data_IF_049752688222
#
_entry.id   IF_049752688222
#
_cell.length_a   1.000
_cell.length_b   1.000
_cell.length_c   1.000
_cell.angle_alpha   90.00
_cell.angle_beta   90.00
_cell.angle_gamma   90.00
#
_symmetry.space_group_name_H-M   'P 1'
#
loop_
_entity.id
_entity.type
_entity.pdbx_description
1 polymer ?
#
# COMPACT_ATOMS: atom_id res chain seq x y z
N UNK A 1 12.05 -124.10 -51.97
CA UNK A 1 11.27 -122.67 -52.62
C UNK A 1 11.33 -121.63 -51.74
N UNK A 2 11.47 -120.80 -51.76
CA UNK A 2 11.15 -119.86 -50.23
C UNK A 2 9.46 -118.90 -50.49
N UNK A 3 9.02 -118.41 -49.39
CA UNK A 3 10.10 -117.99 -48.55
C UNK A 3 10.03 -117.93 -47.03
N UNK A 4 10.59 -117.28 -45.99
CA UNK A 4 10.61 -116.91 -44.90
C UNK A 4 10.55 -115.49 -44.82
N UNK A 5 9.77 -115.03 -44.35
CA UNK A 5 9.89 -113.66 -43.42
C UNK A 5 10.52 -113.41 -42.32
N UNK A 6 11.42 -112.20 -42.45
CA UNK A 6 11.73 -111.78 -41.54
C UNK A 6 10.97 -110.74 -40.28
N UNK A 7 10.44 -110.87 -40.17
CA UNK A 7 10.21 -110.19 -38.71
C UNK A 7 11.05 -108.72 -38.66
N UNK A 8 9.55 -107.72 -38.59
CA UNK A 8 10.51 -106.23 -38.07
C UNK A 8 8.75 -105.92 -38.23
N UNK A 9 8.03 -105.88 -36.92
CA UNK A 9 6.63 -105.17 -36.33
C UNK A 9 6.92 -104.56 -35.24
N UNK A 10 7.69 -103.20 -35.40
CA UNK A 10 7.73 -102.21 -34.21
C UNK A 10 6.40 -102.27 -33.67
N UNK A 11 5.44 -102.96 -32.47
CA UNK A 11 4.59 -102.68 -31.94
C UNK A 11 5.30 -101.11 -31.13
N UNK A 12 4.71 -100.31 -31.59
CA UNK A 12 4.80 -98.73 -30.99
C UNK A 12 3.77 -98.57 -29.94
N UNK A 13 4.14 -99.17 -28.40
CA UNK A 13 3.42 -99.35 -27.43
C UNK A 13 3.03 -97.85 -27.32
N UNK A 14 1.25 -97.00 -28.23
CA UNK A 14 0.77 -95.82 -27.23
C UNK A 14 0.93 -95.80 -25.44
N UNK A 15 2.06 -95.33 -24.88
CA UNK A 15 2.08 -95.50 -23.34
C UNK A 15 0.49 -94.49 -23.05
N UNK A 16 -0.23 -94.86 -22.68
CA UNK A 16 -1.31 -93.99 -22.36
C UNK A 16 -1.35 -94.00 -20.51
N UNK A 17 -0.53 -93.03 -19.68
CA UNK A 17 -0.22 -93.08 -18.51
C UNK A 17 -1.45 -93.10 -17.69
N UNK A 18 -2.71 -92.76 -18.18
CA UNK A 18 -3.74 -92.58 -17.41
C UNK A 18 -4.82 -93.60 -17.16
N UNK A 19 -4.61 -95.06 -18.59
CA UNK A 19 -5.49 -96.11 -18.14
C UNK A 19 -5.81 -97.08 -17.40
N UNK A 20 -4.99 -96.74 -16.13
CA UNK A 20 -5.00 -98.23 -15.14
C UNK A 20 -5.60 -97.65 -13.85
N UNK A 21 -5.62 -96.06 -13.78
CA UNK A 21 -6.22 -95.78 -12.77
C UNK A 21 -7.58 -95.08 -12.06
N UNK A 22 -8.07 -95.28 -14.32
CA UNK A 22 -9.49 -95.20 -14.06
C UNK A 22 -10.27 -96.53 -13.86
N UNK A 23 -9.72 -97.89 -13.57
CA UNK A 23 -10.16 -98.84 -13.78
C UNK A 23 -11.03 -99.27 -12.84
N UNK A 24 -10.18 -98.56 -11.57
CA UNK A 24 -10.24 -99.38 -10.07
C UNK A 24 -11.24 -98.20 -9.37
N UNK A 25 -11.50 -97.08 -9.92
CA UNK A 25 -12.48 -95.62 -9.48
C UNK A 25 -14.17 -96.32 -9.93
N UNK A 26 -14.81 -95.71 -8.85
CA UNK A 26 -16.46 -95.45 -9.24
C UNK A 26 -16.08 -94.47 -10.68
N UNK A 27 -16.77 -94.28 -12.00
CA UNK A 27 -17.17 -93.22 -12.41
C UNK A 27 -17.92 -92.35 -11.74
N UNK A 28 -19.03 -92.43 -10.99
CA UNK A 28 -20.13 -91.39 -10.12
C UNK A 28 -18.48 -90.67 -9.40
N UNK A 29 -17.87 -91.33 -8.62
CA UNK A 29 -16.90 -90.56 -7.92
C UNK A 29 -16.30 -89.80 -8.42
N UNK A 30 -15.59 -90.29 -10.04
CA UNK A 30 -14.79 -89.32 -10.64
C UNK A 30 -15.51 -87.78 -11.50
N UNK A 31 -16.91 -88.45 -11.36
CA UNK A 31 -17.54 -87.05 -11.74
C UNK A 31 -17.90 -86.07 -10.54
N UNK A 32 -18.12 -86.63 -9.55
CA UNK A 32 -17.65 -85.92 -8.34
C UNK A 32 -16.49 -84.53 -8.40
N UNK A 33 -15.39 -85.64 -8.52
CA UNK A 33 -14.38 -85.02 -7.84
C UNK A 33 -14.17 -83.44 -9.34
N UNK A 34 -14.47 -84.22 -10.18
CA UNK A 34 -14.35 -83.47 -11.36
C UNK A 34 -15.33 -81.86 -10.97
N UNK A 35 -16.71 -82.41 -10.95
CA UNK A 35 -17.78 -81.02 -10.24
C UNK A 35 -16.85 -79.71 -9.26
N UNK A 36 -16.73 -80.90 -8.35
CA UNK A 36 -15.51 -80.06 -7.17
C UNK A 36 -14.61 -79.32 -7.89
N UNK A 37 -13.57 -79.74 -8.66
CA UNK A 37 -13.09 -79.24 -9.16
C UNK A 37 -13.01 -77.71 -9.89
N UNK A 38 -14.05 -78.03 -10.44
CA UNK A 38 -14.91 -77.01 -11.19
C UNK A 38 -15.17 -76.09 -10.83
N UNK A 39 -16.27 -76.02 -9.57
CA UNK A 39 -16.66 -75.11 -8.18
C UNK A 39 -15.67 -74.89 -7.82
N UNK A 40 -14.55 -75.24 -7.29
CA UNK A 40 -13.20 -75.24 -6.59
C UNK A 40 -12.50 -73.81 -7.93
N UNK A 41 -12.34 -74.09 -9.15
CA UNK A 41 -11.79 -73.33 -10.73
C UNK A 41 -12.63 -72.33 -10.69
N UNK A 42 -14.01 -71.94 -10.30
CA UNK A 42 -14.77 -70.95 -10.50
C UNK A 42 -14.52 -70.31 -9.55
N UNK A 43 -14.98 -70.51 -8.14
CA UNK A 43 -14.19 -69.72 -7.07
C UNK A 43 -12.97 -69.13 -6.83
N UNK A 44 -11.94 -69.86 -7.00
CA UNK A 44 -10.72 -69.16 -7.58
C UNK A 44 -10.37 -68.27 -8.61
N UNK A 45 -11.03 -68.13 -9.59
CA UNK A 45 -11.29 -67.18 -10.81
C UNK A 45 -12.08 -65.91 -10.21
N UNK A 46 -12.95 -66.45 -9.52
CA UNK A 46 -14.14 -65.01 -9.21
C UNK A 46 -12.94 -64.21 -7.95
N UNK A 47 -12.60 -64.86 -6.88
CA UNK A 47 -11.66 -64.87 -6.06
C UNK A 47 -10.22 -63.51 -6.51
N UNK A 48 -9.57 -64.08 -7.70
CA UNK A 48 -8.53 -63.67 -8.34
C UNK A 48 -9.05 -62.37 -9.20
N UNK A 49 -10.64 -61.95 -10.02
CA UNK A 49 -10.93 -61.49 -10.43
C UNK A 49 -11.26 -60.40 -9.37
N UNK A 50 -11.89 -60.42 -8.39
CA UNK A 50 -11.98 -59.20 -7.52
C UNK A 50 -11.07 -59.47 -6.88
N UNK A 51 -9.69 -59.49 -6.72
CA UNK A 51 -8.32 -58.88 -6.24
C UNK A 51 -7.61 -57.38 -6.50
N UNK A 52 -7.77 -56.87 -6.00
CA UNK A 52 -7.39 -55.21 -6.30
C UNK A 52 -5.78 -55.40 -6.20
N UNK A 53 -5.02 -55.17 -6.70
CA UNK A 53 -3.64 -54.88 -6.35
C UNK A 53 -3.45 -53.65 -5.98
N UNK A 54 -3.61 -52.91 -4.68
CA UNK A 54 -2.47 -52.00 -4.26
C UNK A 54 -1.33 -51.93 -3.83
N UNK A 55 -0.24 -52.35 -4.72
CA UNK A 55 1.30 -52.56 -4.16
C UNK A 55 1.77 -51.37 -5.21
N UNK A 56 1.01 -50.87 -6.65
CA UNK A 56 1.03 -50.37 -7.77
C UNK A 56 0.99 -48.84 -7.47
N UNK A 57 1.01 -48.05 -6.58
CA UNK A 57 0.50 -46.66 -6.43
C UNK A 57 1.19 -45.89 -5.45
N UNK A 58 2.17 -45.01 -5.88
CA UNK A 58 2.66 -44.54 -5.03
C UNK A 58 1.91 -42.33 -4.67
N UNK A 59 2.67 -42.06 -3.86
CA UNK A 59 2.31 -40.30 -3.36
C UNK A 59 3.41 -39.92 -3.51
N UNK A 60 3.38 -39.09 -4.78
CA UNK A 60 4.32 -38.08 -5.04
C UNK A 60 4.30 -37.06 -4.92
N UNK A 61 4.86 -35.91 -4.62
CA UNK A 61 4.94 -34.25 -4.22
C UNK A 61 5.43 -33.84 -4.87
N UNK A 62 5.43 -32.46 -5.67
CA UNK A 62 5.85 -31.05 -6.13
C UNK A 62 7.39 -30.90 -5.16
N UNK A 63 8.58 -31.06 -5.53
CA UNK A 63 9.36 -30.09 -5.08
C UNK A 63 10.40 -30.52 -3.83
N UNK A 64 11.49 -30.01 -3.84
CA UNK A 64 12.38 -30.27 -2.84
C UNK A 64 12.25 -29.11 -1.71
N UNK A 65 11.92 -29.57 -0.70
CA UNK A 65 12.45 -29.67 0.59
C UNK A 65 13.21 -27.80 1.64
N UNK A 66 12.99 -27.12 2.22
CA UNK A 66 13.83 -26.47 3.15
C UNK A 66 14.65 -27.29 3.64
N UNK A 67 16.22 -26.32 3.62
CA UNK A 67 17.19 -26.81 4.21
C UNK A 67 17.38 -28.03 5.02
N UNK A 68 17.94 -28.93 4.16
CA UNK A 68 18.22 -30.52 5.49
C UNK A 68 17.29 -31.21 6.01
N UNK A 69 15.75 -31.31 5.14
CA UNK A 69 14.99 -32.11 5.28
C UNK A 69 13.82 -32.42 4.99
N UNK A 70 12.76 -33.44 5.11
CA UNK A 70 11.50 -33.32 4.42
C UNK A 70 10.54 -32.79 4.94
N UNK A 71 10.36 -31.44 4.79
CA UNK A 71 9.63 -30.62 5.97
C UNK A 71 9.40 -29.28 4.74
N UNK A 72 7.81 -29.02 5.05
CA UNK A 72 7.15 -27.90 3.93
C UNK A 72 6.72 -26.88 4.91
N UNK A 73 6.64 -25.79 4.64
CA UNK A 73 6.49 -24.50 5.29
C UNK A 73 5.03 -23.97 5.54
N UNK A 74 4.53 -23.93 6.74
CA UNK A 74 2.82 -23.47 6.86
C UNK A 74 2.77 -22.01 5.63
N UNK A 75 1.84 -22.39 4.97
CA UNK A 75 1.07 -21.60 3.83
C UNK A 75 1.70 -22.01 2.55
N UNK A 76 2.58 -23.03 2.31
CA UNK A 76 2.76 -23.34 1.51
C UNK A 76 2.21 -24.25 0.24
N UNK A 77 2.00 -24.45 -1.02
CA UNK A 77 1.23 -25.13 -1.71
C UNK A 77 1.45 -26.14 -1.89
N UNK A 78 1.83 -27.46 -1.84
CA UNK A 78 1.84 -28.47 -2.28
C UNK A 78 1.23 -29.23 -3.00
N UNK A 79 2.11 -29.53 -3.95
CA UNK A 79 1.15 -30.70 -5.66
C UNK A 79 1.31 -31.96 -4.84
N UNK A 80 -0.03 -32.90 -4.87
CA UNK A 80 -0.14 -34.22 -4.61
C UNK A 80 -0.56 -35.10 -6.00
N UNK A 81 0.49 -35.71 -6.28
CA UNK A 81 0.40 -36.84 -7.57
C UNK A 81 -0.04 -37.88 -7.07
N UNK A 82 -1.00 -38.59 -7.95
CA UNK A 82 -0.61 -40.24 -7.50
C UNK A 82 -1.01 -40.40 -8.93
N UNK A 83 1.14 -41.16 -8.62
CA UNK A 83 1.37 -42.05 -9.75
C UNK A 83 1.09 -43.62 -9.72
N UNK A 84 0.07 -44.21 -10.57
CA UNK A 84 0.28 -45.14 -10.66
C UNK A 84 0.49 -46.19 -11.81
N UNK A 85 1.17 -47.58 -11.85
CA UNK A 85 1.16 -48.05 -12.93
C UNK A 85 0.10 -48.97 -13.84
N UNK A 86 -1.26 -48.69 -13.03
CA UNK A 86 -2.66 -49.17 -13.85
C UNK A 86 -2.75 -48.12 -14.02
N UNK A 87 -3.29 -48.25 -15.07
CA UNK A 87 -3.90 -47.06 -16.20
C UNK A 87 -5.33 -46.85 -15.90
N UNK A 88 -5.73 -48.18 -15.77
CA UNK A 88 -7.20 -48.41 -15.41
C UNK A 88 -8.22 -47.30 -13.92
N UNK A 89 -7.16 -47.34 -12.67
CA UNK A 89 -7.69 -46.46 -11.92
C UNK A 89 -7.40 -44.91 -11.92
N UNK A 90 -9.15 -44.77 -11.68
CA UNK A 90 -8.70 -43.28 -12.50
C UNK A 90 -9.73 -42.27 -10.83
N UNK A 91 -10.22 -43.42 -10.10
CA UNK A 91 -11.12 -42.94 -8.71
C UNK A 91 -10.36 -42.34 -7.49
N UNK A 92 -9.51 -41.24 -7.52
CA UNK A 92 -8.54 -41.08 -6.58
C UNK A 92 -9.36 -40.18 -6.04
N UNK A 93 -9.02 -40.36 -4.57
CA UNK A 93 -9.80 -39.22 -3.10
C UNK A 93 -8.82 -38.93 -2.44
N UNK A 94 -7.99 -37.90 -1.95
CA UNK A 94 -7.00 -37.56 -0.85
C UNK A 94 -7.84 -37.09 0.37
N UNK A 95 -7.45 -37.14 1.87
CA UNK A 95 -7.48 -36.98 2.96
C UNK A 95 -6.10 -36.58 3.44
N UNK A 96 -6.11 -35.41 3.88
CA UNK A 96 -5.00 -34.49 4.68
C UNK A 96 -4.51 -34.73 6.08
N UNK A 97 -5.60 -35.27 6.70
CA UNK A 97 -4.86 -35.36 8.09
C UNK A 97 -5.21 -33.84 8.91
N UNK A 98 -5.91 -32.97 8.67
CA UNK A 98 -5.52 -31.74 9.04
C UNK A 98 -7.30 -31.21 9.43
N UNK A 99 -8.21 -31.78 8.85
CA UNK A 99 -9.48 -31.58 8.87
C UNK A 99 -10.10 -30.77 7.76
N UNK A 100 -8.84 -30.49 6.36
CA UNK A 100 -9.94 -30.52 5.49
C UNK A 100 -10.28 -30.94 4.84
N UNK A 101 -11.63 -30.61 3.65
CA UNK A 101 -12.61 -30.97 2.79
C UNK A 101 -11.69 -32.27 2.34
N UNK A 102 -12.51 -33.55 1.82
CA UNK A 102 -11.54 -34.35 1.12
C UNK A 102 -11.18 -34.09 -0.64
N UNK A 103 -10.27 -34.04 -0.79
CA UNK A 103 -10.23 -33.76 -2.72
C UNK A 103 -9.79 -35.28 -3.21
N UNK A 104 -10.68 -35.18 -4.81
CA UNK A 104 -10.59 -35.79 -5.55
C UNK A 104 -10.10 -35.60 -6.66
N UNK A 105 -9.00 -36.59 -7.99
CA UNK A 105 -8.07 -36.68 -8.92
C UNK A 105 -6.88 -37.15 -8.46
N UNK A 106 -6.44 -37.43 -9.96
CA UNK A 106 -4.68 -37.79 -9.95
C UNK A 106 -3.45 -36.77 -9.21
N UNK A 107 -4.02 -35.23 -9.76
CA UNK A 107 -3.71 -34.49 -8.96
C UNK A 107 -4.03 -33.17 -8.60
N UNK A 108 -4.06 -33.36 -7.33
CA UNK A 108 -4.45 -32.01 -6.52
C UNK A 108 -3.44 -30.96 -5.31
N UNK A 109 -4.28 -29.95 -5.12
CA UNK A 109 -2.87 -28.72 -4.41
C UNK A 109 -3.54 -28.84 -3.13
N UNK A 110 -2.86 -28.36 -2.29
CA UNK A 110 -3.04 -28.19 -0.77
C UNK A 110 -2.35 -27.76 0.01
N UNK A 111 -2.75 -27.08 0.99
CA UNK A 111 -1.83 -26.10 2.13
C UNK A 111 -1.74 -26.45 3.34
N UNK A 112 -1.00 -26.27 3.99
CA UNK A 112 -1.52 -26.48 5.91
C UNK A 112 -1.36 -25.41 6.59
N UNK A 113 -2.02 -25.07 7.44
CA UNK A 113 -2.12 -23.57 8.22
C UNK A 113 -1.65 -23.88 10.01
N UNK A 114 -1.18 -25.04 10.24
CA UNK A 114 -0.32 -24.92 11.08
C UNK A 114 0.17 -25.86 10.97
N UNK A 115 1.90 -25.72 12.05
CA UNK A 115 2.84 -26.60 12.15
C UNK A 115 2.49 -28.12 12.66
N UNK A 116 3.00 -28.67 12.07
CA UNK A 116 2.99 -30.33 12.75
C UNK A 116 3.13 -31.12 11.90
N UNK A 117 2.71 -32.85 11.72
CA UNK A 117 3.19 -34.01 10.71
C UNK A 117 1.41 -34.52 11.22
N UNK A 118 1.41 -34.47 9.31
CA UNK A 118 0.08 -34.99 8.84
C UNK A 118 0.09 -36.15 7.90
N UNK A 119 -0.89 -36.77 7.95
CA UNK A 119 -1.11 -38.54 7.62
C UNK A 119 -1.59 -38.40 6.62
N UNK A 120 -1.11 -38.03 5.19
CA UNK A 120 -1.48 -38.32 3.63
C UNK A 120 -2.35 -39.31 3.51
N UNK A 121 -3.77 -39.30 3.07
CA UNK A 121 -4.12 -41.14 2.72
C UNK A 121 -5.01 -40.55 1.33
N UNK A 122 -4.15 -41.24 0.47
CA UNK A 122 -5.15 -41.40 -0.65
C UNK A 122 -5.67 -42.66 -0.82
N UNK A 123 -7.28 -42.75 -1.06
CA UNK A 123 -7.97 -43.98 -1.35
C UNK A 123 -8.24 -44.29 -2.59
N UNK A 124 -8.31 -44.94 -3.05
CA UNK A 124 -8.92 -45.83 -4.90
C UNK A 124 -9.49 -47.17 -4.31
N UNK A 125 -11.12 -47.41 -4.76
CA UNK A 125 -11.21 -48.63 -4.84
C UNK A 125 -11.32 -48.92 -2.97
N UNK A 126 -11.02 -50.05 -2.61
CA UNK A 126 -11.09 -51.31 -1.23
C UNK A 126 -9.20 -50.74 -1.30
N UNK A 127 -8.49 -49.64 -1.93
CA UNK A 127 -6.79 -49.30 -1.43
C UNK A 127 -6.62 -48.04 -0.70
N UNK A 128 -5.68 -47.97 0.11
CA UNK A 128 -5.46 -46.53 0.86
C UNK A 128 -3.74 -46.79 1.11
N UNK A 129 -3.11 -45.69 0.91
CA UNK A 129 -2.03 -45.34 1.03
C UNK A 129 -1.46 -44.33 1.52
N UNK A 130 -1.00 -44.29 2.45
CA UNK A 130 -0.10 -42.97 3.62
C UNK A 130 1.05 -42.36 3.29
N UNK A 131 1.25 -41.24 3.36
CA UNK A 131 2.40 -40.00 3.31
C UNK A 131 2.21 -39.26 4.26
N UNK A 132 3.30 -39.52 5.18
CA UNK A 132 3.72 -38.48 6.54
C UNK A 132 4.69 -37.49 5.76
N UNK A 133 4.14 -36.21 5.82
CA UNK A 133 4.77 -35.14 5.61
C UNK A 133 4.68 -33.87 7.17
N UNK A 134 5.79 -33.44 6.84
CA UNK A 134 6.23 -32.38 7.96
C UNK A 134 6.52 -30.92 7.95
N UNK A 135 4.93 -30.05 8.48
CA UNK A 135 5.06 -28.82 8.20
C UNK A 135 5.68 -27.96 9.25
N UNK A 136 6.63 -27.36 8.77
CA UNK A 136 7.55 -26.20 10.29
C UNK A 136 6.74 -25.46 9.72
N UNK A 137 6.64 -24.21 11.09
CA UNK A 137 6.27 -22.94 10.89
C UNK A 137 7.29 -22.17 9.89
N UNK A 138 6.32 -21.61 9.19
CA UNK A 138 7.47 -20.13 7.90
C UNK A 138 8.51 -20.12 9.35
N UNK A 139 9.44 -19.77 8.92
CA UNK A 139 10.46 -19.09 9.74
C UNK A 139 10.25 -17.39 10.00
N UNK A 140 9.84 -17.17 10.85
CA UNK A 140 9.40 -16.11 11.09
C UNK A 140 10.65 -14.89 10.40
N UNK A 141 10.06 -14.30 9.60
CA UNK A 141 10.77 -13.37 8.82
C UNK A 141 11.49 -12.24 9.93
N UNK A 142 13.16 -12.55 9.37
CA UNK A 142 14.04 -12.06 10.88
C UNK A 142 13.40 -10.97 11.19
N UNK A 143 12.96 -11.05 12.81
CA UNK A 143 13.11 -10.14 13.50
C UNK A 143 14.56 -9.52 13.24
N UNK A 144 14.54 -8.73 11.79
CA UNK A 144 15.68 -7.58 12.13
C UNK A 144 15.63 -6.83 13.01
N UNK A 145 16.64 -6.73 13.80
CA UNK A 145 17.48 -6.23 14.78
C UNK A 145 17.11 -4.55 14.32
N UNK A 146 16.06 -4.39 14.27
CA UNK A 146 15.98 -3.13 13.94
C UNK A 146 16.81 -2.17 14.86
N UNK A 147 17.70 -1.18 14.26
CA UNK A 147 18.29 -0.55 15.16
C UNK A 147 17.23 0.10 16.06
N UNK A 148 17.39 0.03 17.48
CA UNK A 148 16.15 0.75 18.40
C UNK A 148 15.99 2.53 17.82
N UNK A 149 14.94 2.13 16.91
CA UNK A 149 14.57 3.48 16.71
C UNK A 149 13.20 4.05 17.16
N UNK A 150 13.50 5.47 17.95
CA UNK A 150 12.85 6.15 18.75
C UNK A 150 12.22 7.07 18.30
N UNK A 151 10.31 6.87 17.44
CA UNK A 151 9.96 7.84 17.23
C UNK A 151 9.97 9.05 18.10
N UNK A 152 9.51 10.31 16.95
CA UNK A 152 8.68 11.60 17.61
C UNK A 152 8.08 11.88 17.03
N UNK A 153 7.29 12.73 17.36
CA UNK A 153 5.55 12.95 16.71
C UNK A 153 5.90 14.58 16.91
N UNK A 154 6.38 15.05 15.45
CA UNK A 154 6.50 16.68 15.82
C UNK A 154 4.91 17.11 14.78
N UNK A 155 4.17 17.84 15.92
CA UNK A 155 3.13 18.83 15.61
C UNK A 155 2.55 19.56 17.18
N UNK A 156 1.87 20.28 16.97
CA UNK A 156 0.97 21.26 18.21
C UNK A 156 -0.01 19.95 19.29
N UNK A 157 1.37 20.41 20.48
CA UNK A 157 0.26 19.88 21.73
C UNK A 157 -1.24 20.34 22.06
N UNK A 158 -1.47 21.64 21.66
CA UNK A 158 -2.46 22.26 21.78
C UNK A 158 -3.46 22.90 20.68
N UNK A 159 -4.74 22.50 20.29
CA UNK A 159 -5.48 22.58 18.87
C UNK A 159 -6.91 23.33 19.10
N UNK A 160 -7.69 23.89 18.57
CA UNK A 160 -9.14 24.34 18.58
C UNK A 160 -9.61 23.29 17.81
N UNK A 161 -10.73 22.97 18.23
CA UNK A 161 -12.18 21.97 18.31
C UNK A 161 -12.72 22.43 16.33
N UNK A 162 -12.82 21.95 15.42
CA UNK A 162 -13.12 21.98 14.02
C UNK A 162 -12.29 22.68 13.07
N UNK A 163 -10.94 22.63 13.62
CA UNK A 163 -9.17 22.63 12.78
C UNK A 163 -8.82 21.67 12.61
N UNK A 164 -7.87 21.44 11.22
CA UNK A 164 -7.40 20.93 10.45
C UNK A 164 -5.88 20.75 11.39
N UNK A 165 -5.13 20.10 12.02
CA UNK A 165 -4.19 19.62 12.48
C UNK A 165 -3.22 18.94 11.77
N UNK A 166 -2.00 18.86 11.64
CA UNK A 166 -1.10 17.73 10.94
C UNK A 166 0.16 17.47 11.79
N UNK A 167 0.18 15.93 12.03
CA UNK A 167 1.11 15.51 12.37
C UNK A 167 2.55 14.92 12.05
N UNK A 168 3.27 15.01 11.95
CA UNK A 168 4.80 14.37 11.66
C UNK A 168 5.90 13.95 12.09
N UNK A 169 6.31 12.51 11.65
CA UNK A 169 7.33 11.60 11.66
C UNK A 169 8.40 12.38 10.61
N UNK A 170 9.93 12.63 11.68
CA UNK A 170 10.76 12.46 10.53
C UNK A 170 12.04 11.59 11.27
N UNK A 171 11.52 10.31 11.74
CA UNK A 171 12.88 9.35 12.69
C UNK A 171 13.35 8.78 11.44
N UNK A 172 14.66 9.18 11.51
CA UNK A 172 15.63 8.70 10.91
C UNK A 172 15.41 7.06 10.68
N UNK A 173 15.18 6.14 9.29
CA UNK A 173 14.63 4.74 9.59
C UNK A 173 13.76 4.38 9.65
N UNK A 174 12.91 5.38 9.60
CA UNK A 174 11.20 5.26 10.02
C UNK A 174 11.00 5.02 8.08
N UNK A 175 10.12 3.70 7.93
CA UNK A 175 9.76 2.76 6.33
C UNK A 175 7.95 2.99 6.45
N UNK A 176 7.70 2.75 7.66
CA UNK A 176 6.32 2.32 7.24
C UNK A 176 5.69 3.08 9.22
N UNK A 177 4.20 3.51 9.04
CA UNK A 177 4.15 4.82 10.10
C UNK A 177 2.41 4.10 10.26
N UNK A 178 2.10 4.23 11.89
CA UNK A 178 0.87 3.66 12.06
C UNK A 178 0.62 4.70 13.22
N UNK A 179 -0.50 5.25 12.78
CA UNK A 179 -0.89 6.32 13.86
C UNK A 179 -1.99 5.69 13.75
N UNK A 180 -2.55 6.57 15.73
CA UNK A 180 -4.38 5.89 16.46
C UNK A 180 -4.29 6.79 17.47
N UNK A 181 -5.31 6.98 17.42
CA UNK A 181 -6.18 7.94 18.44
C UNK A 181 -6.30 6.86 19.94
N UNK A 182 -5.81 7.23 20.92
CA UNK A 182 -6.48 6.23 21.90
C UNK A 182 -8.05 6.16 22.47
N UNK A 183 -8.73 6.19 22.02
CA UNK A 183 -10.11 6.14 22.23
C UNK A 183 -10.70 5.17 21.19
N UNK A 184 -12.77 4.95 21.71
CA UNK A 184 -13.21 3.36 21.35
C UNK A 184 -13.40 4.03 19.80
N UNK A 185 -13.00 2.81 19.32
CA UNK A 185 -13.45 2.72 17.33
C UNK A 185 -12.65 3.50 16.82
N UNK A 186 -11.09 4.03 17.40
CA UNK A 186 -10.06 4.98 16.39
C UNK A 186 -9.40 4.13 15.02
N UNK A 187 -9.40 4.41 13.91
CA UNK A 187 -9.45 4.10 13.14
C UNK A 187 -7.53 4.59 12.91
N UNK A 188 -7.00 3.16 12.68
CA UNK A 188 -5.54 3.41 12.38
C UNK A 188 -5.13 4.17 10.98
N UNK A 189 -4.48 5.39 10.99
CA UNK A 189 -3.76 6.47 9.74
C UNK A 189 -2.50 5.61 9.45
N UNK A 190 -2.29 5.63 8.37
CA UNK A 190 -0.76 5.19 8.07
C UNK A 190 0.18 6.67 6.86
N UNK A 191 1.39 6.51 6.66
CA UNK A 191 2.32 7.54 6.25
C UNK A 191 3.11 8.34 6.68
N UNK A 192 4.37 9.53 6.64
CA UNK A 192 4.72 10.06 7.25
C UNK A 192 4.02 11.09 7.96
N UNK A 193 3.01 11.51 7.60
CA UNK A 193 2.64 12.55 8.46
C UNK A 193 0.48 12.29 8.09
N UNK A 194 -0.10 12.62 9.14
CA UNK A 194 -1.41 12.33 9.34
C UNK A 194 -2.27 13.83 9.84
N UNK A 195 -3.02 13.95 9.37
CA UNK A 195 -3.82 15.23 9.73
C UNK A 195 -5.01 14.76 9.94
N UNK A 196 -5.46 15.11 11.16
CA UNK A 196 -6.85 15.04 12.34
C UNK A 196 -7.60 16.33 12.27
N UNK A 197 -9.20 16.73 12.71
CA UNK A 197 -9.57 17.45 12.73
C UNK A 197 -11.14 17.28 14.15
N UNK A 198 -10.39 17.77 14.94
CA UNK A 198 -10.90 17.28 16.00
C UNK A 198 -12.75 17.69 16.37
N UNK A 199 -13.58 17.44 16.67
CA UNK A 199 -15.08 17.91 16.53
C UNK A 199 -15.17 18.33 18.06
N UNK A 200 -14.47 17.91 19.00
CA UNK A 200 -14.92 17.98 20.47
C UNK A 200 -13.71 18.67 21.45
N UNK A 201 -13.93 19.62 22.09
CA UNK A 201 -12.55 19.84 22.84
C UNK A 201 -13.07 18.78 23.86
N UNK A 202 -11.54 18.61 24.55
CA UNK A 202 -11.16 17.83 25.76
C UNK A 202 -9.60 18.17 25.95
N UNK A 203 -9.04 16.49 26.07
CA UNK A 203 -7.86 15.85 25.87
C UNK A 203 -7.46 14.74 24.80
N UNK A 204 -6.86 14.65 23.89
CA UNK A 204 -6.51 13.67 23.18
C UNK A 204 -5.34 12.63 23.26
N UNK A 205 -4.92 11.73 23.05
CA UNK A 205 -3.60 10.86 22.94
C UNK A 205 -3.39 9.94 21.73
N UNK A 206 -2.64 10.97 20.75
CA UNK A 206 -2.09 9.95 19.85
C UNK A 206 -0.83 9.18 20.50
N UNK A 207 -0.94 7.75 19.28
CA UNK A 207 0.03 6.94 19.11
C UNK A 207 0.53 6.83 17.90
N UNK A 208 2.09 6.88 17.86
CA UNK A 208 2.31 6.59 16.73
C UNK A 208 3.45 5.32 17.35
N UNK A 209 3.24 4.40 16.19
CA UNK A 209 4.45 2.97 15.80
C UNK A 209 4.76 3.16 14.24
N UNK A 210 6.25 3.06 14.56
CA UNK A 210 6.96 2.67 13.35
C UNK A 210 7.58 1.88 13.10
N UNK A 211 7.73 1.37 12.03
CA UNK A 211 8.17 0.03 11.29
C UNK A 211 7.55 -1.31 11.93
N UNK A 212 6.49 -1.24 12.52
CA UNK A 212 5.53 -2.78 13.04
C UNK A 212 6.25 -2.74 13.90
N UNK A 213 6.89 -1.87 14.84
CA UNK A 213 8.06 -1.35 16.55
C UNK A 213 6.55 -1.56 17.51
N UNK A 214 6.01 -2.29 18.35
CA UNK A 214 5.15 -1.78 19.22
C UNK A 214 5.94 -1.43 20.57
N UNK A 215 7.60 -1.71 20.73
CA UNK A 215 7.93 -1.76 21.87
C UNK A 215 8.43 -0.34 21.89
N UNK A 216 8.85 0.49 20.92
CA UNK A 216 8.90 1.59 20.70
C UNK A 216 8.03 2.63 21.02
N UNK A 217 7.06 2.23 20.68
CA UNK A 217 5.78 2.91 20.44
C UNK A 217 5.96 4.25 21.41
N UNK A 218 5.69 5.56 20.53
CA UNK A 218 5.34 7.14 21.32
C UNK A 218 4.40 7.61 21.28
N UNK A 219 3.61 8.13 22.57
CA UNK A 219 2.28 8.57 22.65
C UNK A 219 2.79 10.23 22.62
N UNK A 220 1.75 11.37 22.53
CA UNK A 220 1.55 12.79 22.60
C UNK A 220 0.34 12.93 22.81
N UNK A 221 0.33 13.75 23.94
CA UNK A 221 -0.96 14.40 24.58
C UNK A 221 -1.09 15.62 23.56
N UNK A 222 -2.82 15.67 23.24
CA UNK A 222 -2.78 17.02 22.72
C UNK A 222 -4.60 17.33 23.09
N UNK A 223 -4.24 18.79 23.92
CA UNK A 223 -5.50 19.94 24.52
C UNK A 223 -5.93 20.21 23.08
N UNK A 224 -7.33 19.83 23.47
CA UNK A 224 -8.38 20.74 22.44
C UNK A 224 -9.23 21.79 22.97
N UNK A 225 -8.66 22.75 22.62
CA UNK A 225 -9.89 23.88 22.84
C UNK A 225 -10.93 23.94 22.15
N UNK A 226 -12.06 24.38 22.99
CA UNK A 226 -13.45 24.54 21.92
C UNK A 226 -12.91 25.76 20.73
N UNK A 227 -13.77 25.12 19.80
CA UNK A 227 -13.46 25.85 18.60
C UNK A 227 -14.35 27.42 19.28
N UNK A 228 -13.19 28.81 18.71
CA UNK A 228 -13.18 29.81 19.29
C UNK A 228 -14.87 30.61 18.76
N UNK A 229 -15.86 31.15 19.68
CA UNK A 229 -16.64 31.32 19.25
C UNK A 229 -16.70 32.02 17.86
N UNK A 230 -17.43 32.15 16.41
CA UNK A 230 -17.56 32.54 15.41
C UNK A 230 -18.33 34.01 16.03
N UNK A 231 -18.18 34.78 15.82
CA UNK A 231 -18.75 36.35 16.02
C UNK A 231 -19.81 36.08 15.70
N UNK A 232 -21.04 35.96 16.24
CA UNK A 232 -22.01 35.81 15.09
C UNK A 232 -22.47 37.22 14.39
N UNK A 233 -22.66 36.33 13.31
CA UNK A 233 -22.88 37.73 11.94
C UNK A 233 -23.84 38.55 12.82
N UNK A 234 -23.89 39.99 12.67
CA UNK A 234 -24.86 40.77 13.10
C UNK A 234 -25.82 40.48 12.54
N UNK A 235 -26.76 40.11 13.63
CA UNK A 235 -28.32 40.18 13.24
C UNK A 235 -28.92 41.51 12.51
N UNK A 236 -29.77 41.30 11.11
CA UNK A 236 -30.24 42.17 10.61
C UNK A 236 -31.07 43.00 11.28
N UNK A 237 -30.72 44.00 11.90
CA UNK A 237 -31.47 45.02 12.26
C UNK A 237 -32.71 45.27 12.14
N UNK A 238 -33.97 45.20 13.04
CA UNK A 238 -35.28 45.46 12.94
C UNK A 238 -35.29 46.93 12.44
N UNK A 239 -35.74 47.44 11.80
CA UNK A 239 -35.68 49.04 11.08
C UNK A 239 -35.92 50.21 12.51
N UNK A 240 -35.13 50.62 12.70
CA UNK A 240 -35.34 51.70 13.26
C UNK A 240 -34.92 53.29 12.33
N UNK A 241 -35.77 54.17 12.96
CA UNK A 241 -35.36 55.22 11.59
C UNK A 241 -34.31 55.83 12.34
N UNK A 242 -33.40 56.63 11.48
CA UNK A 242 -32.24 56.84 12.23
C UNK A 242 -32.05 58.47 12.37
N UNK A 243 -31.31 58.32 13.71
CA UNK A 243 -30.88 59.60 14.43
C UNK A 243 -29.48 60.30 13.60
N UNK A 244 -29.21 61.45 13.70
CA UNK A 244 -28.33 61.97 12.58
C UNK A 244 -27.06 60.97 12.99
N UNK A 245 -25.99 61.00 12.05
CA UNK A 245 -24.79 60.06 12.61
C UNK A 245 -23.78 60.62 13.09
N UNK A 246 -23.00 60.05 14.26
CA UNK A 246 -22.18 59.88 14.66
C UNK A 246 -21.00 59.73 14.33
N UNK A 247 -19.81 59.95 13.61
CA UNK A 247 -18.75 59.24 12.51
C UNK A 247 -18.14 57.54 12.92
N UNK A 248 -18.29 57.06 11.78
CA UNK A 248 -18.02 55.21 12.11
C UNK A 248 -16.57 55.41 12.29
N UNK A 249 -16.14 54.29 13.29
CA UNK A 249 -14.88 53.62 13.17
C UNK A 249 -14.75 52.37 12.66
N UNK A 250 -14.13 51.45 12.07
CA UNK A 250 -13.65 50.90 10.98
C UNK A 250 -14.16 49.56 11.48
N UNK A 251 -15.04 48.89 10.57
CA UNK A 251 -14.93 47.47 10.41
C UNK A 251 -14.02 46.11 9.97
N UNK A 252 -14.04 45.11 10.20
CA UNK A 252 -12.54 44.70 10.10
C UNK A 252 -12.29 43.83 8.17
N UNK A 253 -11.26 43.47 8.29
CA UNK A 253 -10.67 43.38 7.08
C UNK A 253 -11.05 41.82 6.46
N UNK A 254 -11.34 41.69 5.32
CA UNK A 254 -10.88 41.16 4.19
C UNK A 254 -9.29 40.91 3.86
N UNK A 255 -9.29 40.06 3.42
CA UNK A 255 -7.52 39.22 3.58
C UNK A 255 -6.36 40.27 3.08
N UNK A 256 -5.69 41.00 4.05
CA UNK A 256 -4.29 41.51 3.26
C UNK A 256 -3.33 40.63 2.65
N UNK A 257 -3.71 41.09 1.51
CA UNK A 257 -2.31 40.95 0.64
C UNK A 257 -1.16 41.73 1.23
N UNK A 258 -0.13 41.88 1.11
CA UNK A 258 1.13 42.09 1.44
C UNK A 258 0.80 43.81 1.50
N UNK A 259 0.42 44.51 2.55
CA UNK A 259 -0.25 45.90 2.64
C UNK A 259 1.48 46.75 2.79
N UNK A 260 1.49 47.72 1.91
CA UNK A 260 2.40 48.26 1.65
C UNK A 260 2.68 49.34 2.60
N UNK A 261 3.89 49.79 3.15
CA UNK A 261 4.04 50.95 4.00
C UNK A 261 3.45 52.35 3.84
N UNK A 262 2.52 52.76 4.66
CA UNK A 262 1.58 54.26 4.21
C UNK A 262 3.06 54.66 4.44
N UNK A 263 3.04 55.67 2.45
CA UNK A 263 3.94 56.65 2.61
C UNK A 263 3.24 58.04 1.88
N UNK A 264 3.05 59.23 2.51
CA UNK A 264 2.79 60.37 1.90
C UNK A 264 3.51 61.07 0.78
N UNK A 265 2.84 61.83 -0.22
CA UNK A 265 3.40 62.15 -1.06
C UNK A 265 4.66 63.04 -0.61
N UNK A 266 4.20 63.87 0.37
CA UNK A 266 5.82 64.95 0.37
C UNK A 266 6.89 63.72 1.44
N UNK A 267 6.52 63.08 1.67
CA UNK A 267 7.53 62.14 2.61
C UNK A 267 8.44 61.41 1.56
N UNK A 268 7.53 60.72 0.09
CA UNK A 268 7.96 60.09 -1.41
C UNK A 268 8.60 61.02 -2.22
N UNK A 269 8.25 62.35 -1.82
CA UNK A 269 9.12 63.34 -2.43
C UNK A 269 10.54 63.62 -2.26
N UNK A 270 10.34 63.76 -0.69
CA UNK A 270 12.00 63.58 0.07
C UNK A 270 13.04 62.70 -0.08
N UNK A 271 12.30 61.09 0.11
CA UNK A 271 12.66 59.97 -0.79
C UNK A 271 13.58 59.99 -1.97
N UNK A 272 12.45 60.60 -2.80
CA UNK A 272 13.11 60.83 -4.55
C UNK A 272 14.33 61.27 -4.63
N UNK A 273 14.24 62.83 -3.52
CA UNK A 273 15.50 63.77 -3.63
C UNK A 273 16.80 63.54 -2.90
N UNK A 274 16.68 62.06 -2.46
CA UNK A 274 17.98 60.92 -1.73
C UNK A 274 18.65 60.62 -3.24
N UNK A 275 17.86 60.13 -4.09
CA UNK A 275 18.22 59.68 -5.00
C UNK A 275 18.85 60.57 -5.95
N UNK A 276 18.79 61.85 -5.88
CA UNK A 276 19.42 62.80 -6.87
C UNK A 276 20.95 63.12 -5.87
N UNK A 277 20.60 62.32 -4.59
CA UNK A 277 21.78 62.89 -4.19
C UNK A 277 22.75 61.95 -3.71
N UNK A 278 22.55 60.34 -4.35
CA UNK A 278 23.35 59.06 -3.95
C UNK A 278 22.71 59.09 -3.12
N UNK A 279 21.64 58.74 -2.01
CA UNK A 279 21.81 58.43 -0.50
C UNK A 279 20.78 57.20 -0.29
N UNK A 280 19.66 56.72 -2.04
CA UNK A 280 19.02 55.83 -2.14
C UNK A 280 18.77 55.52 -3.73
N UNK A 281 18.55 54.19 -3.94
CA UNK A 281 18.36 53.86 -5.33
C UNK A 281 16.99 53.41 -5.55
N UNK A 282 16.48 52.81 -6.68
CA UNK A 282 15.24 52.50 -7.33
C UNK A 282 14.60 51.53 -6.20
N UNK A 283 15.80 50.07 -5.89
CA UNK A 283 15.41 49.31 -5.07
C UNK A 283 15.06 49.86 -3.66
N UNK A 284 15.18 50.59 -3.13
CA UNK A 284 14.97 51.00 -1.25
C UNK A 284 13.03 51.66 -1.26
N UNK A 285 12.61 51.72 -2.75
CA UNK A 285 11.30 52.05 -2.95
C UNK A 285 10.29 50.51 -3.18
N UNK A 286 11.03 49.23 -3.28
CA UNK A 286 10.22 48.26 -3.87
C UNK A 286 8.97 47.58 -2.98
N UNK A 287 9.27 47.87 -1.51
CA UNK A 287 8.61 48.04 -0.06
C UNK A 287 7.10 49.10 -0.89
N UNK A 288 7.34 50.35 -1.07
CA UNK A 288 6.24 51.17 -1.59
C UNK A 288 5.62 50.39 -3.02
N UNK A 289 6.06 50.12 -3.76
CA UNK A 289 5.71 49.31 -5.03
C UNK A 289 5.49 48.06 -4.88
N UNK A 290 5.42 47.63 -4.20
CA UNK A 290 4.88 46.25 -3.99
C UNK A 290 5.86 45.12 -5.32
N UNK A 291 7.08 44.94 -4.68
CA UNK A 291 8.21 44.81 -5.66
C UNK A 291 8.46 45.61 -7.48
N UNK A 292 7.18 46.07 -7.93
CA UNK A 292 6.75 46.62 -8.72
C UNK A 292 7.75 47.61 -8.83
N UNK A 293 9.03 47.36 -9.45
CA UNK A 293 9.74 49.20 -9.84
C UNK A 293 9.32 49.23 -11.45
N UNK A 294 8.96 48.60 -12.08
CA UNK A 294 8.73 48.82 -13.76
C UNK A 294 6.99 49.99 -13.38
N UNK A 295 6.76 50.11 -12.40
CA UNK A 295 5.83 51.09 -11.93
C UNK A 295 5.69 52.68 -13.17
N UNK A 296 4.53 52.87 -13.39
CA UNK A 296 4.55 53.90 -14.35
C UNK A 296 4.72 55.05 -13.29
N UNK A 297 5.63 56.00 -14.36
CA UNK A 297 6.13 57.45 -13.95
C UNK A 297 5.49 58.50 -15.03
N UNK A 298 5.21 59.46 -14.76
CA UNK A 298 4.48 60.39 -15.17
C UNK A 298 4.81 62.03 -15.39
N UNK A 299 5.67 62.26 -16.15
CA UNK A 299 6.59 63.27 -15.94
C UNK A 299 5.76 64.78 -16.14
N UNK A 300 5.64 65.60 -16.13
CA UNK A 300 5.04 67.00 -16.18
C UNK A 300 3.82 66.95 -17.41
N UNK A 301 3.09 65.81 -16.38
CA UNK A 301 1.42 65.75 -17.17
C UNK A 301 1.68 65.20 -18.55
N UNK A 302 2.92 64.93 -19.38
CA UNK A 302 3.09 64.69 -21.16
C UNK A 302 4.19 63.40 -21.29
N UNK A 303 5.10 63.24 -20.75
CA UNK A 303 5.95 62.26 -21.04
C UNK A 303 5.78 61.09 -19.48
N UNK A 304 6.00 59.71 -20.75
CA UNK A 304 5.91 58.74 -19.33
C UNK A 304 7.12 57.92 -19.73
N UNK A 305 7.77 57.58 -18.17
CA UNK A 305 9.17 56.16 -17.62
C UNK A 305 8.26 55.57 -16.89
N UNK A 306 9.56 54.45 -16.76
CA UNK A 306 9.12 53.63 -15.42
C UNK A 306 9.95 53.98 -14.48
N UNK A 307 10.01 53.55 -13.49
CA UNK A 307 10.35 54.37 -12.23
C UNK A 307 11.74 53.68 -12.12
N UNK A 308 12.33 52.28 -12.30
CA UNK A 308 13.59 52.37 -12.14
C UNK A 308 14.25 53.00 -13.32
N UNK A 309 13.71 52.88 -14.36
CA UNK A 309 14.91 54.23 -15.35
C UNK A 309 14.41 55.84 -14.88
N UNK A 310 13.43 55.87 -14.43
CA UNK A 310 13.53 57.14 -14.04
C UNK A 310 14.42 57.30 -12.49
N UNK A 311 14.51 56.67 -11.51
CA UNK A 311 15.51 56.60 -11.20
C UNK A 311 16.92 56.62 -11.40
N UNK A 312 17.40 56.15 -12.24
CA UNK A 312 18.90 55.91 -13.13
C UNK A 312 18.79 57.35 -13.68
N UNK A 313 17.93 58.08 -14.34
CA UNK A 313 18.17 59.19 -14.94
C UNK A 313 18.25 60.19 -14.16
N UNK A 314 17.44 60.19 -12.79
CA UNK A 314 17.92 61.34 -11.82
C UNK A 314 19.18 61.06 -10.77
N UNK A 315 19.52 59.54 -10.84
CA UNK A 315 20.57 59.51 -9.76
C UNK A 315 21.89 60.44 -10.00
N UNK A 316 22.29 61.15 -8.92
CA UNK A 316 23.35 62.06 -8.25
C UNK A 316 23.24 63.32 -9.38
N UNK A 317 22.06 63.68 -9.98
CA UNK A 317 21.73 65.09 -10.40
C UNK A 317 21.19 66.09 -9.32
N UNK A 318 22.02 66.40 -8.55
CA UNK A 318 21.88 67.59 -7.40
C UNK A 318 20.95 68.70 -8.19
N UNK A 319 20.85 68.89 -9.26
CA UNK A 319 20.66 69.99 -9.94
C UNK A 319 19.02 69.76 -10.64
N UNK A 320 19.12 68.39 -10.43
CA UNK A 320 17.42 68.30 -10.87
C UNK A 320 16.37 67.92 -9.71
N UNK A 321 15.69 69.21 -9.57
CA UNK A 321 14.46 69.49 -8.40
C UNK A 321 12.93 69.44 -8.86
N UNK A 322 12.50 67.93 -8.29
CA UNK A 322 11.63 68.13 -8.10
C UNK A 322 10.82 68.90 -6.85
N UNK A 323 9.48 69.14 -8.02
CA UNK A 323 8.32 70.12 -7.44
C UNK A 323 7.34 69.39 -6.52
N UNK A 324 6.54 68.97 -7.14
CA UNK A 324 5.77 67.92 -6.42
C UNK A 324 5.50 66.80 -7.19
N UNK A 325 5.36 65.70 -6.04
CA UNK A 325 5.09 64.76 -6.19
C UNK A 325 3.42 64.10 -6.23
N UNK A 326 2.62 63.29 -6.77
CA UNK A 326 1.44 62.49 -6.52
C UNK A 326 1.34 61.14 -6.56
N UNK A 327 1.36 60.31 -5.50
CA UNK A 327 1.40 58.67 -5.98
C UNK A 327 -0.15 58.23 -5.82
N UNK A 328 -0.45 57.41 -7.23
CA UNK A 328 -2.04 57.04 -7.10
C UNK A 328 -1.47 55.54 -6.84
N UNK A 329 -2.15 54.64 -5.29
CA UNK A 329 -2.13 53.74 -4.72
C UNK A 329 -3.00 52.92 -5.22
N UNK A 330 -3.21 51.28 -5.45
CA UNK A 330 -4.17 50.53 -5.16
C UNK A 330 -4.88 50.44 -3.94
N UNK A 331 -5.55 48.96 -4.19
CA UNK A 331 -6.66 49.33 -2.45
C UNK A 331 -5.65 48.33 -1.55
N UNK A 332 -4.55 47.75 -2.06
CA UNK A 332 -3.76 47.45 -0.87
C UNK A 332 -2.60 48.18 -0.37
N UNK A 333 -2.68 49.50 -0.88
CA UNK A 333 -1.36 50.70 -0.79
C UNK A 333 -0.42 50.48 -1.29
N UNK A 334 0.03 49.93 -2.59
CA UNK A 334 0.92 49.57 -3.34
C UNK A 334 0.88 51.07 -4.23
N UNK A 335 1.89 51.90 -4.61
CA UNK A 335 2.14 52.76 -5.78
C UNK A 335 2.01 52.08 -7.14
N UNK A 336 1.11 52.34 -7.91
CA UNK A 336 0.89 52.26 -9.21
C UNK A 336 1.48 52.86 -9.97
N UNK A 337 1.11 54.27 -9.56
CA UNK A 337 1.74 55.30 -10.81
C UNK A 337 2.13 56.81 -10.07
N UNK A 338 3.13 57.05 -10.26
CA UNK A 338 4.01 58.53 -9.73
C UNK A 338 3.50 59.37 -10.56
N UNK A 339 3.49 60.61 -10.15
CA UNK A 339 2.80 61.80 -11.02
C UNK A 339 4.54 62.55 -10.86
N UNK A 340 5.37 62.89 -11.47
CA UNK A 340 6.14 64.30 -10.95
C UNK A 340 6.31 65.20 -11.61
N UNK A 341 6.33 66.45 -11.37
CA UNK A 341 6.50 67.68 -11.25
C UNK A 341 7.65 68.30 -11.36
N UNK A 342 8.45 68.60 -12.24
CA UNK A 342 9.63 69.38 -11.81
C UNK A 342 9.45 70.56 -12.85
N UNK A 343 11.08 71.03 -12.77
CA UNK A 343 11.04 72.39 -13.26
C UNK A 343 12.00 72.55 -13.98
N UNK A 344 11.60 72.34 -15.76
CA UNK A 344 12.15 72.43 -16.71
C UNK A 344 13.22 73.43 -16.94
N UNK A 345 13.41 74.43 -16.54
CA UNK A 345 14.66 75.66 -16.50
C UNK A 345 15.74 75.59 -16.14
N UNK A 346 15.94 74.26 -15.38
CA UNK A 346 17.00 73.94 -14.59
C UNK A 346 17.33 72.83 -15.35
N UNK A 347 16.66 72.04 -16.32
CA UNK A 347 16.97 70.60 -17.12
C UNK A 347 17.64 70.76 -18.06
N UNK A 348 17.81 72.15 -19.12
CA UNK A 348 18.24 72.23 -20.07
C UNK A 348 19.64 72.19 -20.38
N UNK A 349 20.29 70.91 -19.67
CA UNK A 349 21.85 70.84 -19.55
C UNK A 349 21.91 69.45 -20.41
N UNK A 350 20.88 68.56 -20.69
CA UNK A 350 21.09 67.48 -21.54
C UNK A 350 19.73 66.73 -21.62
N UNK A 351 20.10 67.12 -22.95
CA UNK A 351 19.11 65.75 -24.06
C UNK A 351 20.34 65.29 -24.81
#
# INVERSE_FOLDING_TARGET
>A
MAPRKPENEHKVNSFRPFGKIASHVDPMVLWTFFGLFLISAVLLAFQLDTREDCTTTDIVLSNKQHTSGKAYTVGQVITFNAESSDKKRTDYAWEFGDSSARQTGAQVYHSFNKPGSYMVTLVSGKCAWNKEIIIIAAPAAPAEARPDIFPVIDGPGEVFAGRPVTFTNKTPGAHTWTWRLLQDNAEPHSGAAVTYTFSSPGERTLSLIVNGDTAHMVMKRITVFPARPQAADPAPDPGFAPPPPPPPAPEPEKPKGPTAPAVADDEFLFMLSQVTTKQKSAADFSRYLCDNLSARVLLNDKETDNFAHFCSRIYGKKKFKIEKVNLIKDANGCVKEIRIMYDRKKVLGIF
#
